data_IF_935011766037
#
_entry.id   IF_935011766037
#
_cell.length_a   1.000
_cell.length_b   1.000
_cell.length_c   1.000
_cell.angle_alpha   90.00
_cell.angle_beta   90.00
_cell.angle_gamma   90.00
#
_symmetry.space_group_name_H-M   'P 1'
#
loop_
_entity.id
_entity.type
_entity.pdbx_description
1 polymer ?
#
# COMPACT_ATOMS: atom_id res chain seq x y z
N UNK A 1 29.70 -22.49 -54.90
CA UNK A 1 30.08 -22.57 -53.93
C UNK A 1 29.84 -24.20 -52.90
N UNK A 2 30.74 -24.34 -52.37
CA UNK A 2 30.15 -25.59 -51.32
C UNK A 2 30.29 -25.50 -49.75
N UNK A 3 28.72 -25.20 -49.26
CA UNK A 3 28.96 -24.78 -47.68
C UNK A 3 29.60 -26.29 -47.00
N UNK A 4 30.76 -26.48 -46.39
CA UNK A 4 31.14 -27.24 -45.44
C UNK A 4 30.48 -27.80 -44.48
N UNK A 5 29.56 -28.13 -43.78
CA UNK A 5 28.82 -28.02 -42.38
C UNK A 5 30.24 -29.37 -41.44
N UNK A 6 30.52 -28.73 -40.64
CA UNK A 6 31.50 -29.46 -39.21
C UNK A 6 30.06 -29.44 -38.52
N UNK A 7 30.49 -31.13 -38.28
CA UNK A 7 29.53 -31.75 -37.25
C UNK A 7 30.17 -31.99 -35.89
N UNK A 8 30.19 -31.18 -34.78
CA UNK A 8 31.01 -31.87 -33.45
C UNK A 8 29.99 -33.04 -32.76
N UNK A 9 30.32 -33.69 -32.15
CA UNK A 9 29.81 -34.95 -31.22
C UNK A 9 28.71 -34.25 -30.21
N UNK A 10 29.13 -33.22 -29.29
CA UNK A 10 28.77 -32.39 -28.16
C UNK A 10 27.69 -31.37 -28.63
N UNK A 11 26.27 -32.17 -28.94
CA UNK A 11 25.69 -31.42 -29.70
C UNK A 11 24.75 -30.39 -28.68
N UNK A 12 25.25 -29.58 -27.48
CA UNK A 12 24.75 -28.86 -26.43
C UNK A 12 25.31 -27.10 -27.22
N UNK A 13 24.45 -26.64 -28.27
CA UNK A 13 24.45 -25.55 -28.34
C UNK A 13 23.84 -24.87 -26.89
N UNK A 14 24.89 -24.03 -26.11
CA UNK A 14 24.25 -22.88 -25.08
C UNK A 14 23.83 -21.74 -26.52
N UNK A 15 22.61 -21.89 -27.08
CA UNK A 15 22.06 -20.43 -26.97
C UNK A 15 22.65 -19.79 -25.86
N UNK A 16 23.52 -18.76 -25.89
CA UNK A 16 23.81 -17.62 -25.13
C UNK A 16 22.54 -16.70 -25.33
N UNK A 17 21.48 -16.35 -24.91
CA UNK A 17 20.87 -15.28 -25.36
C UNK A 17 21.16 -14.62 -24.07
N UNK A 18 21.66 -13.69 -24.79
CA UNK A 18 22.13 -12.26 -24.19
C UNK A 18 20.48 -11.91 -23.25
N UNK A 19 20.44 -12.04 -22.37
CA UNK A 19 19.52 -11.38 -22.32
C UNK A 19 19.69 -9.82 -21.56
N UNK A 20 19.54 -8.88 -22.73
CA UNK A 20 19.05 -7.46 -23.10
C UNK A 20 17.80 -7.16 -22.33
N UNK A 21 18.19 -6.63 -20.62
CA UNK A 21 17.33 -6.47 -20.05
C UNK A 21 17.03 -5.10 -20.27
N UNK A 22 17.02 -4.83 -21.50
CA UNK A 22 16.21 -3.36 -21.59
C UNK A 22 14.73 -3.47 -21.24
N UNK A 23 14.88 -1.93 -20.55
CA UNK A 23 13.50 -1.48 -20.02
C UNK A 23 12.32 -1.78 -21.34
N UNK A 24 11.13 -2.14 -20.99
CA UNK A 24 10.34 -2.36 -21.78
C UNK A 24 10.28 -0.91 -22.68
N UNK A 25 9.62 -1.00 -24.19
CA UNK A 25 9.77 0.48 -24.60
C UNK A 25 8.60 1.02 -24.19
N UNK A 26 7.18 0.67 -23.23
CA UNK A 26 6.06 1.79 -21.90
C UNK A 26 6.87 2.34 -21.02
N UNK A 27 8.32 1.69 -20.73
CA UNK A 27 8.65 2.47 -19.30
C UNK A 27 9.85 2.89 -19.40
N UNK A 28 10.03 3.42 -21.07
CA UNK A 28 10.67 4.48 -21.69
C UNK A 28 10.01 5.89 -21.23
N UNK A 29 10.62 6.69 -20.74
CA UNK A 29 10.12 8.31 -20.80
C UNK A 29 10.41 8.50 -22.33
N UNK A 30 9.04 8.71 -22.56
CA UNK A 30 9.14 9.46 -24.17
C UNK A 30 10.37 10.01 -24.54
N UNK A 31 11.01 10.24 -25.74
CA UNK A 31 11.97 11.04 -26.23
C UNK A 31 11.84 11.96 -26.38
N UNK A 32 11.62 13.14 -26.13
CA UNK A 32 11.20 14.67 -26.06
C UNK A 32 11.31 14.89 -28.07
N UNK A 33 12.28 14.64 -28.61
CA UNK A 33 12.49 14.39 -29.72
C UNK A 33 11.55 13.81 -30.76
N UNK A 34 11.36 12.49 -30.40
CA UNK A 34 10.09 11.98 -31.38
C UNK A 34 8.72 12.14 -31.15
N UNK A 35 8.44 13.35 -30.48
CA UNK A 35 7.00 13.22 -30.79
C UNK A 35 6.89 15.15 -31.01
N UNK A 36 6.89 15.65 -32.18
CA UNK A 36 7.01 17.05 -32.28
C UNK A 36 5.27 17.43 -32.19
N UNK A 37 4.40 16.66 -31.90
CA UNK A 37 2.96 17.42 -31.56
C UNK A 37 3.18 18.11 -30.41
N UNK A 38 3.41 17.19 -29.45
CA UNK A 38 3.81 17.42 -27.57
C UNK A 38 4.07 18.77 -27.69
N UNK A 39 5.88 19.22 -28.11
CA UNK A 39 6.37 20.39 -27.13
C UNK A 39 5.58 21.87 -27.63
N UNK A 40 4.89 21.69 -28.66
CA UNK A 40 4.48 23.23 -28.73
C UNK A 40 2.88 23.36 -27.94
N UNK A 41 2.30 22.85 -26.98
CA UNK A 41 1.68 23.28 -25.98
C UNK A 41 2.03 23.27 -24.76
N UNK A 42 3.14 22.63 -24.45
CA UNK A 42 3.94 22.33 -23.06
C UNK A 42 4.75 24.14 -23.27
N UNK A 43 4.95 24.55 -23.68
CA UNK A 43 5.90 26.06 -23.99
C UNK A 43 4.88 26.98 -23.16
N UNK A 44 3.57 27.00 -23.82
CA UNK A 44 2.15 27.91 -23.98
C UNK A 44 1.68 27.85 -22.47
N UNK A 45 1.84 27.02 -21.83
CA UNK A 45 1.41 26.86 -20.22
C UNK A 45 2.16 27.06 -19.01
N UNK A 46 3.12 27.73 -19.35
CA UNK A 46 4.28 28.26 -18.39
C UNK A 46 4.20 29.85 -17.64
N UNK A 47 3.49 30.42 -18.38
CA UNK A 47 3.17 31.84 -18.35
C UNK A 47 2.13 32.49 -17.40
N UNK A 48 1.40 31.59 -17.15
CA UNK A 48 0.04 31.87 -16.22
C UNK A 48 -0.41 31.79 -15.21
N UNK A 49 0.98 31.53 -14.26
CA UNK A 49 0.52 31.59 -12.88
C UNK A 49 1.49 32.23 -11.74
N UNK A 50 1.57 33.65 -12.09
CA UNK A 50 2.17 34.37 -10.97
C UNK A 50 0.87 35.82 -10.74
N UNK A 51 0.03 35.21 -9.71
CA UNK A 51 -0.61 36.17 -8.98
C UNK A 51 -1.12 35.62 -7.63
N UNK A 52 -0.85 36.05 -6.24
CA UNK A 52 -1.92 35.72 -5.51
C UNK A 52 -1.32 34.58 -4.15
N UNK A 53 -1.32 35.05 -2.98
CA UNK A 53 -1.26 33.98 -1.99
C UNK A 53 -0.19 33.90 -0.88
N UNK A 54 0.46 35.45 -0.02
CA UNK A 54 0.80 35.14 0.98
C UNK A 54 0.30 34.76 2.04
N UNK A 55 0.77 33.85 2.83
CA UNK A 55 0.40 33.98 4.69
C UNK A 55 1.01 33.14 5.38
N UNK A 56 1.92 34.00 6.44
CA UNK A 56 3.16 33.87 7.33
C UNK A 56 3.99 32.66 7.40
N UNK A 57 5.23 33.31 7.71
CA UNK A 57 6.07 32.40 8.15
C UNK A 57 6.03 33.07 9.95
N UNK A 58 5.97 31.97 11.03
CA UNK A 58 6.12 32.60 12.50
C UNK A 58 7.18 31.11 12.68
N UNK A 59 8.37 31.93 12.89
CA UNK A 59 9.87 31.16 13.34
C UNK A 59 10.02 30.89 15.11
N UNK A 60 10.03 30.37 15.57
CA UNK A 60 10.40 30.55 17.44
C UNK A 60 11.13 29.10 17.91
N UNK A 61 12.55 28.98 18.04
CA UNK A 61 13.03 27.96 18.38
C UNK A 61 12.81 27.86 20.05
N UNK A 62 12.62 26.27 20.76
CA UNK A 62 13.89 26.27 21.81
C UNK A 62 13.95 24.97 22.03
N UNK A 63 15.14 24.69 22.41
CA UNK A 63 15.52 23.44 22.78
C UNK A 63 16.43 23.71 24.07
N UNK A 64 16.53 21.98 25.39
CA UNK A 64 16.77 21.10 24.73
C UNK A 64 15.69 19.99 26.04
N UNK A 65 15.86 19.30 26.28
CA UNK A 65 17.25 17.89 27.14
C UNK A 65 16.77 16.47 26.89
N UNK A 66 18.00 16.16 26.51
CA UNK A 66 18.63 14.75 27.64
C UNK A 66 17.80 13.41 28.03
N UNK A 67 17.89 12.49 27.51
CA UNK A 67 17.00 11.11 28.60
C UNK A 67 17.27 9.95 28.21
N UNK A 68 18.18 9.41 28.00
CA UNK A 68 18.79 8.11 27.39
C UNK A 68 18.40 6.90 28.82
N UNK A 69 17.91 5.85 28.99
CA UNK A 69 18.88 5.15 29.51
C UNK A 69 18.89 3.84 28.88
N UNK A 70 20.26 3.26 28.93
CA UNK A 70 20.78 1.77 28.34
C UNK A 70 20.25 1.01 29.60
N UNK A 71 19.65 -0.60 29.16
CA UNK A 71 19.56 -1.72 30.47
C UNK A 71 19.33 -2.22 29.77
N UNK A 72 20.63 -3.61 29.60
CA UNK A 72 20.64 -4.93 29.83
C UNK A 72 19.23 -5.83 29.66
N UNK A 73 19.73 -6.91 28.80
CA UNK A 73 19.24 -8.20 28.89
C UNK A 73 19.16 -9.40 29.94
N UNK A 74 18.44 -9.60 30.70
CA UNK A 74 18.49 -10.83 31.13
C UNK A 74 17.10 -12.05 31.33
N UNK A 75 17.79 -13.03 30.51
CA UNK A 75 17.16 -14.09 30.70
C UNK A 75 17.76 -15.22 31.95
N UNK A 76 16.51 -15.52 32.68
CA UNK A 76 16.39 -16.70 33.50
C UNK A 76 16.03 -17.62 33.43
N UNK A 77 16.08 -18.93 33.06
CA UNK A 77 14.78 -19.87 33.24
C UNK A 77 14.73 -20.23 34.51
N UNK A 78 13.86 -20.64 35.30
CA UNK A 78 14.10 -21.69 36.65
C UNK A 78 12.64 -22.78 36.30
N UNK A 79 12.94 -23.82 36.76
CA UNK A 79 12.45 -24.91 36.59
C UNK A 79 11.79 -25.40 38.09
N UNK A 80 10.63 -25.64 38.22
CA UNK A 80 9.54 -26.85 39.28
C UNK A 80 10.20 -27.34 40.66
N UNK A 81 9.61 -26.86 41.55
CA UNK A 81 9.07 -27.32 43.28
C UNK A 81 7.89 -27.86 43.31
N UNK A 82 7.46 -28.76 43.58
CA UNK A 82 6.33 -28.65 43.99
C UNK A 82 5.85 -29.07 45.63
N UNK A 83 5.51 -28.02 46.41
CA UNK A 83 5.17 -27.95 47.72
C UNK A 83 3.54 -27.66 48.45
N UNK A 84 2.63 -28.77 48.68
CA UNK A 84 1.20 -28.13 49.12
C UNK A 84 1.46 -28.66 51.01
N UNK A 85 0.76 -28.08 51.89
CA UNK A 85 -0.76 -27.23 51.62
C UNK A 85 -0.57 -26.03 53.02
N UNK A 86 -1.47 -24.93 52.54
CA UNK A 86 -1.79 -24.27 53.88
C UNK A 86 -3.50 -23.75 53.79
N UNK A 87 -4.14 -24.37 54.81
CA UNK A 87 -5.68 -23.32 54.71
C UNK A 87 -5.74 -22.05 55.09
N UNK A 88 -6.22 -21.32 54.29
CA UNK A 88 -6.66 -20.00 54.54
C UNK A 88 -7.78 -19.97 53.34
N UNK A 89 -8.83 -19.86 53.60
CA UNK A 89 -10.14 -19.94 53.00
C UNK A 89 -10.28 -18.14 51.96
N UNK A 90 -10.23 -17.98 51.32
CA UNK A 90 -10.70 -16.86 50.85
C UNK A 90 -12.10 -16.40 50.66
N UNK A 91 -12.62 -15.78 51.46
CA UNK A 91 -14.37 -15.43 51.12
C UNK A 91 -15.15 -15.41 49.41
N UNK A 92 -15.96 -15.96 49.21
CA UNK A 92 -16.39 -15.92 47.75
C UNK A 92 -16.92 -14.64 48.16
N UNK A 93 -16.04 -13.29 47.70
CA UNK A 93 -16.30 -12.51 46.96
C UNK A 93 -17.17 -12.76 45.72
N UNK A 94 -18.23 -12.28 45.53
CA UNK A 94 -18.95 -12.67 44.10
C UNK A 94 -18.77 -11.96 43.13
N UNK A 95 -17.67 -12.42 42.18
CA UNK A 95 -17.34 -12.01 40.58
C UNK A 95 -18.88 -11.53 39.94
N UNK A 96 -18.93 -9.90 40.68
CA UNK A 96 -19.89 -9.36 39.48
C UNK A 96 -19.59 -9.33 38.05
N UNK A 97 -19.85 -10.79 37.54
CA UNK A 97 -19.51 -10.69 35.91
C UNK A 97 -20.19 -9.18 35.68
N UNK A 98 -19.24 -8.33 35.20
CA UNK A 98 -19.01 -7.27 34.02
C UNK A 98 -19.94 -7.37 33.47
N UNK A 99 -20.80 -7.28 33.18
CA UNK A 99 -22.14 -7.14 32.11
C UNK A 99 -21.42 -6.79 30.74
N UNK A 100 -21.23 -7.09 29.39
CA UNK A 100 -20.41 -6.99 28.56
C UNK A 100 -21.41 -6.27 27.73
N UNK A 101 -22.11 -5.32 28.10
CA UNK A 101 -23.19 -4.32 27.29
C UNK A 101 -22.20 -3.34 26.25
N UNK A 102 -21.54 -3.72 25.78
CA UNK A 102 -20.63 -3.27 24.28
C UNK A 102 -21.36 -3.51 23.14
N UNK A 103 -21.77 -4.19 22.49
CA UNK A 103 -22.10 -5.62 21.14
C UNK A 103 -22.96 -4.26 20.24
N UNK A 104 -24.26 -3.66 21.03
CA UNK A 104 -25.28 -2.50 20.19
C UNK A 104 -24.34 -1.64 19.85
N UNK A 105 -23.47 -0.57 21.22
CA UNK A 105 -22.81 0.12 21.17
C UNK A 105 -21.88 -0.11 19.31
N UNK A 106 -20.82 -0.48 19.81
CA UNK A 106 -19.64 -1.19 18.59
C UNK A 106 -20.50 -1.33 17.40
N UNK A 107 -21.49 -1.85 16.87
CA UNK A 107 -21.94 -1.72 15.96
C UNK A 107 -22.47 -0.42 15.36
N UNK A 108 -23.05 0.48 16.11
CA UNK A 108 -23.21 1.42 15.54
C UNK A 108 -22.15 2.62 15.21
N UNK A 109 -21.24 2.38 16.21
CA UNK A 109 -20.20 3.25 16.17
C UNK A 109 -19.67 2.62 14.69
N UNK A 110 -19.28 1.04 14.59
CA UNK A 110 -18.94 0.69 13.15
C UNK A 110 -19.42 1.45 12.29
N UNK A 111 -20.70 1.47 11.99
CA UNK A 111 -21.62 1.77 11.07
C UNK A 111 -21.06 2.70 10.85
N UNK A 112 -21.49 3.90 11.45
CA UNK A 112 -20.95 5.69 11.68
C UNK A 112 -19.51 5.27 11.00
N UNK A 113 -18.70 4.64 11.74
CA UNK A 113 -17.18 5.05 10.85
C UNK A 113 -17.11 4.67 9.57
N UNK A 114 -18.05 3.56 9.28
CA UNK A 114 -17.74 2.85 7.70
C UNK A 114 -18.49 3.96 6.71
N UNK A 115 -19.65 4.30 7.21
CA UNK A 115 -19.91 5.53 6.68
C UNK A 115 -19.25 7.08 6.17
N UNK A 116 -19.02 7.34 7.07
CA UNK A 116 -17.82 8.53 7.62
C UNK A 116 -16.78 8.42 6.57
N UNK A 117 -16.38 7.37 6.58
CA UNK A 117 -14.80 7.02 5.82
C UNK A 117 -15.55 6.55 4.32
N UNK A 118 -16.53 6.54 3.72
CA UNK A 118 -17.24 5.83 2.85
C UNK A 118 -16.31 7.08 1.35
N UNK A 119 -16.09 8.28 1.56
CA UNK A 119 -15.41 9.16 0.57
C UNK A 119 -14.23 8.80 0.34
N UNK A 120 -13.33 8.71 1.59
CA UNK A 120 -11.88 8.38 1.71
C UNK A 120 -11.55 6.70 0.95
N UNK A 121 -12.55 5.64 1.31
CA UNK A 121 -12.46 4.31 0.59
C UNK A 121 -12.71 4.53 -1.07
N UNK A 122 -14.10 5.44 -1.57
CA UNK A 122 -14.36 5.28 -2.82
C UNK A 122 -13.00 5.98 -3.45
N UNK A 123 -12.42 7.22 -3.36
CA UNK A 123 -10.82 7.35 -3.77
C UNK A 123 -10.75 6.28 -3.99
N UNK A 124 -9.56 5.35 -3.17
CA UNK A 124 -8.78 4.59 -2.98
C UNK A 124 -9.57 3.68 -4.07
N UNK A 125 -10.18 3.00 -4.30
CA UNK A 125 -10.87 2.05 -5.15
C UNK A 125 -11.21 2.66 -6.49
N UNK A 126 -10.98 4.08 -6.39
CA UNK A 126 -11.22 5.29 -7.78
C UNK A 126 -9.33 4.66 -8.64
N UNK A 127 -8.69 4.84 -7.81
CA UNK A 127 -6.82 4.60 -7.90
C UNK A 127 -6.75 3.07 -8.05
N UNK A 128 -7.04 2.51 -7.16
CA UNK A 128 -7.10 1.08 -7.44
C UNK A 128 -7.42 0.65 -9.28
N UNK A 129 -8.64 1.30 -9.39
CA UNK A 129 -8.85 0.79 -10.44
C UNK A 129 -8.28 1.63 -11.91
N UNK A 130 -7.73 3.00 -12.11
CA UNK A 130 -7.28 3.29 -12.68
C UNK A 130 -5.29 2.72 -12.52
N UNK A 131 -5.02 2.27 -11.68
CA UNK A 131 -3.36 1.51 -12.01
C UNK A 131 -3.85 0.05 -12.34
N UNK A 132 -4.82 -0.74 -12.35
CA UNK A 132 -5.44 -1.13 -13.10
C UNK A 132 -5.33 -1.61 -14.54
N UNK A 133 -6.11 -0.43 -14.91
CA UNK A 133 -6.25 -0.32 -16.18
C UNK A 133 -5.01 0.56 -16.77
N UNK A 134 -4.33 1.48 -16.06
CA UNK A 134 -3.24 1.93 -16.82
C UNK A 134 -1.88 0.72 -17.34
N UNK A 135 -2.07 -0.69 -16.45
CA UNK A 135 -1.00 -1.42 -16.29
C UNK A 135 -1.55 -2.27 -17.03
N UNK A 136 -2.75 -2.82 -17.29
CA UNK A 136 -3.55 -3.88 -18.59
C UNK A 136 -3.20 -2.91 -19.78
N UNK A 137 -3.38 -1.90 -19.81
CA UNK A 137 -3.22 -0.93 -21.16
C UNK A 137 -1.22 -0.90 -21.14
N UNK A 138 -0.52 -1.14 -20.93
CA UNK A 138 0.74 -0.85 -20.38
C UNK A 138 1.12 0.74 -20.42
N UNK A 139 0.44 1.53 -20.06
CA UNK A 139 0.61 3.20 -20.31
C UNK A 139 1.50 3.25 -19.30
N UNK A 140 3.23 3.74 -19.24
CA UNK A 140 3.63 3.97 -18.37
C UNK A 140 3.94 5.49 -17.40
N UNK A 141 3.41 6.23 -18.93
CA UNK A 141 3.29 7.63 -18.69
C UNK A 141 2.08 8.07 -17.94
N UNK A 142 0.83 7.06 -17.88
CA UNK A 142 -0.27 7.55 -16.85
C UNK A 142 -0.53 6.71 -15.97
N UNK A 143 0.28 5.25 -15.83
CA UNK A 143 0.63 4.45 -14.48
C UNK A 143 1.18 5.47 -13.30
N UNK A 144 2.50 5.97 -13.41
CA UNK A 144 3.65 6.73 -12.84
C UNK A 144 2.65 7.83 -11.87
N UNK A 145 1.90 8.82 -12.28
CA UNK A 145 0.87 9.46 -11.66
C UNK A 145 -0.11 8.95 -10.88
N UNK A 146 -0.69 7.94 -11.99
CA UNK A 146 -2.02 7.11 -10.76
C UNK A 146 -1.32 6.44 -9.77
N UNK A 147 -0.15 5.85 -9.74
CA UNK A 147 0.27 5.36 -8.56
C UNK A 147 1.00 6.14 -7.65
N UNK A 148 1.46 7.32 -7.88
CA UNK A 148 1.55 8.59 -6.98
C UNK A 148 0.38 9.00 -6.33
N UNK A 149 -0.78 9.08 -6.57
CA UNK A 149 -2.20 9.36 -6.40
C UNK A 149 -2.87 8.41 -5.53
N UNK A 150 -2.82 6.80 -5.92
CA UNK A 150 -2.84 5.76 -4.96
C UNK A 150 -2.19 5.92 -3.68
N UNK A 151 -0.65 6.27 -3.73
CA UNK A 151 0.21 6.14 -2.41
C UNK A 151 -0.55 7.32 -1.50
N UNK A 152 -0.64 8.31 -2.06
CA UNK A 152 -0.99 10.05 -1.41
C UNK A 152 -2.55 9.54 -0.69
N UNK A 153 -3.94 9.11 -1.51
CA UNK A 153 -5.27 8.69 -1.03
C UNK A 153 -5.13 7.31 0.17
N UNK A 154 -4.19 6.69 -0.41
CA UNK A 154 -4.10 5.06 0.76
C UNK A 154 -3.33 5.70 1.94
N UNK A 155 -2.22 6.79 2.09
CA UNK A 155 -1.90 7.37 2.94
C UNK A 155 -2.77 8.48 3.90
N UNK A 156 -3.20 9.25 3.29
CA UNK A 156 -4.75 10.16 4.08
C UNK A 156 -5.52 9.04 4.53
N UNK A 157 -6.09 7.92 4.00
CA UNK A 157 -7.02 7.08 4.41
C UNK A 157 -6.30 6.30 5.52
N UNK A 158 -5.31 5.50 5.35
CA UNK A 158 -4.53 4.82 6.76
C UNK A 158 -4.18 6.19 8.09
N UNK A 159 -4.49 7.01 7.81
CA UNK A 159 -4.21 8.52 8.83
C UNK A 159 -5.65 8.79 9.53
N UNK A 160 -6.83 8.45 8.85
CA UNK A 160 -8.28 8.81 9.15
C UNK A 160 -8.63 8.07 10.08
N UNK A 161 -9.67 8.49 11.29
CA UNK A 161 -9.71 7.73 12.40
C UNK A 161 -10.29 6.54 12.09
N UNK A 162 -9.73 5.60 12.83
CA UNK A 162 -9.87 4.36 12.95
C UNK A 162 -10.87 3.71 13.29
N UNK A 163 -10.77 2.88 13.34
CA UNK A 163 -12.07 1.55 13.44
C UNK A 163 -12.27 1.64 14.80
N UNK A 164 -13.55 1.71 15.44
CA UNK A 164 -13.92 1.33 16.16
C UNK A 164 -13.66 0.09 17.30
N UNK A 165 -13.48 -0.94 16.76
CA UNK A 165 -13.44 -2.31 16.51
C UNK A 165 -12.06 -2.99 16.32
N UNK A 166 -11.49 -4.41 17.07
CA UNK A 166 -10.33 -4.15 16.66
C UNK A 166 -10.61 -4.80 15.32
N UNK A 167 -11.44 -6.24 15.33
CA UNK A 167 -11.51 -7.31 13.78
C UNK A 167 -11.65 -5.99 12.88
N UNK A 168 -12.41 -4.60 13.05
CA UNK A 168 -12.41 -3.66 11.61
C UNK A 168 -11.13 -3.13 11.74
N UNK A 169 -10.48 -2.96 12.41
CA UNK A 169 -8.75 -2.32 12.53
C UNK A 169 -8.15 -3.06 11.89
N UNK A 170 -8.22 -4.56 11.99
CA UNK A 170 -6.99 -5.12 11.97
C UNK A 170 -6.91 -5.62 10.09
N UNK A 171 -8.29 -5.36 9.82
CA UNK A 171 -8.94 -5.75 8.17
C UNK A 171 -8.37 -4.63 7.51
N UNK A 172 -8.70 -3.21 8.35
CA UNK A 172 -8.84 -2.00 7.47
C UNK A 172 -7.03 -1.56 7.05
N UNK A 173 -6.33 -2.15 8.14
CA UNK A 173 -4.57 -1.56 8.25
C UNK A 173 -4.16 -2.87 7.57
N UNK A 174 -4.77 -3.79 7.41
CA UNK A 174 -4.32 -5.11 6.04
C UNK A 174 -4.56 -4.53 4.91
N UNK A 175 -5.69 -4.37 4.77
CA UNK A 175 -5.95 -3.66 3.28
C UNK A 175 -4.90 -2.51 2.50
N UNK A 176 -4.93 -1.86 3.57
CA UNK A 176 -4.14 -0.32 3.73
C UNK A 176 -2.65 -0.57 3.31
N UNK A 177 -2.09 -1.92 4.76
CA UNK A 177 -1.05 -2.46 4.01
C UNK A 177 -0.73 -3.07 2.02
N UNK A 178 -1.52 -3.53 2.30
CA UNK A 178 -1.59 -4.00 0.62
C UNK A 178 -1.66 -3.32 -0.17
N UNK A 179 -2.21 -1.78 -0.48
CA UNK A 179 -2.21 -0.97 -0.92
C UNK A 179 -1.15 -0.06 -1.26
N UNK A 180 -0.75 -0.07 -0.28
CA UNK A 180 0.45 0.88 0.15
C UNK A 180 2.07 -0.07 -0.64
N UNK A 181 1.69 -1.45 -0.61
CA UNK A 181 2.73 -2.33 -0.75
C UNK A 181 2.58 -1.87 -2.41
N UNK A 182 1.23 -1.87 -3.23
CA UNK A 182 1.31 -1.56 -4.97
C UNK A 182 1.79 -0.85 -4.98
N UNK A 183 1.90 0.69 -4.77
CA UNK A 183 2.02 2.25 -4.79
C UNK A 183 3.68 2.12 -4.94
N UNK A 184 4.15 1.60 -3.61
CA UNK A 184 5.69 1.26 -3.48
C UNK A 184 6.57 0.17 -4.67
N UNK A 185 5.74 -1.09 -5.28
CA UNK A 185 6.07 -2.01 -5.93
C UNK A 185 5.86 -1.19 -7.34
N UNK A 186 5.38 0.02 -7.68
CA UNK A 186 5.06 0.89 -8.63
C UNK A 186 5.86 2.13 -9.17
N UNK A 187 5.97 2.64 -7.30
CA UNK A 187 7.68 3.57 -7.48
C UNK A 187 8.65 2.59 -8.44
N UNK A 188 8.97 1.65 -8.12
CA UNK A 188 10.23 0.88 -8.54
C UNK A 188 10.24 0.39 -9.68
N UNK A 189 8.88 0.65 -10.78
CA UNK A 189 8.83 0.63 -11.99
C UNK A 189 9.52 1.61 -12.29
N UNK A 190 9.90 2.92 -11.53
CA UNK A 190 10.12 4.28 -12.35
C UNK A 190 11.87 4.66 -11.74
N UNK A 191 11.96 4.44 -10.68
CA UNK A 191 13.07 4.85 -9.55
C UNK A 191 14.53 4.38 -10.58
N UNK A 192 14.50 3.27 -11.50
CA UNK A 192 15.56 2.76 -11.91
C UNK A 192 16.36 1.91 -11.33
N UNK A 193 15.79 1.24 -10.23
CA UNK A 193 15.65 -0.33 -9.94
C UNK A 193 16.17 -1.46 -10.23
N UNK A 194 17.09 -2.34 -10.36
CA UNK A 194 17.36 -3.36 -11.16
C UNK A 194 16.05 -4.93 -11.28
N UNK A 195 15.20 -4.13 -10.91
CA UNK A 195 14.31 -5.53 -10.59
C UNK A 195 13.31 -5.76 -11.79
N UNK A 196 13.32 -7.26 -12.06
CA UNK A 196 12.58 -7.21 -13.44
C UNK A 196 11.08 -6.93 -13.50
N UNK A 197 10.85 -6.30 -14.57
CA UNK A 197 9.20 -5.43 -14.71
C UNK A 197 8.42 -6.40 -14.23
N UNK A 198 8.27 -7.86 -15.17
CA UNK A 198 8.21 -8.74 -14.68
C UNK A 198 7.32 -9.30 -13.70
N UNK A 199 8.16 -9.19 -12.50
CA UNK A 199 8.35 -9.77 -11.04
C UNK A 199 8.03 -8.06 -10.33
N UNK A 200 8.18 -6.75 -11.00
CA UNK A 200 6.85 -5.68 -10.12
C UNK A 200 5.68 -5.81 -9.97
N UNK A 201 5.42 -6.09 -11.62
CA UNK A 201 4.18 -5.73 -12.39
C UNK A 201 2.99 -6.96 -11.42
N UNK A 202 3.93 -8.32 -11.46
CA UNK A 202 3.51 -9.26 -10.85
C UNK A 202 2.75 -9.03 -9.23
N UNK A 203 3.61 -7.82 -8.65
CA UNK A 203 3.91 -7.72 -7.40
C UNK A 203 2.57 -6.96 -7.01
N UNK A 204 2.38 -5.81 -7.75
CA UNK A 204 1.68 -4.71 -7.77
C UNK A 204 0.35 -5.41 -7.73
N UNK A 205 0.20 -6.16 -8.55
CA UNK A 205 -1.48 -6.95 -8.89
C UNK A 205 -1.44 -7.83 -7.49
N UNK A 206 -0.98 -8.54 -7.46
CA UNK A 206 -0.85 -9.29 -6.06
C UNK A 206 -1.06 -8.35 -4.90
N UNK A 207 -0.66 -7.39 -4.47
CA UNK A 207 -0.49 -6.63 -3.57
C UNK A 207 -1.77 -5.57 -3.29
N UNK A 208 -2.55 -5.38 -4.73
CA UNK A 208 -3.87 -4.71 -4.95
C UNK A 208 -4.90 -6.14 -4.96
N UNK A 209 -4.74 -7.27 -5.29
CA UNK A 209 -5.41 -8.26 -4.69
C UNK A 209 -5.90 -8.23 -3.08
N UNK A 210 -4.29 -8.43 -2.34
CA UNK A 210 -4.59 -8.12 -0.87
C UNK A 210 -5.21 -7.25 -0.57
N UNK A 211 -5.06 -6.09 -0.76
CA UNK A 211 -6.23 -4.98 -0.55
C UNK A 211 -7.42 -5.23 -0.44
N UNK A 212 -7.78 -5.38 -1.49
CA UNK A 212 -9.41 -5.63 -2.21
C UNK A 212 -9.95 -6.67 -1.17
N UNK A 213 -8.95 -8.05 -1.16
CA UNK A 213 -9.46 -8.56 -0.42
C UNK A 213 -9.57 -8.45 1.51
N UNK A 214 -8.68 -8.07 1.92
CA UNK A 214 -8.96 -7.33 3.12
C UNK A 214 -9.77 -6.29 3.57
N UNK A 215 -9.76 -5.19 2.45
CA UNK A 215 -11.32 -4.36 2.80
C UNK A 215 -12.56 -4.94 2.37
N UNK A 216 -12.94 -6.21 1.47
CA UNK A 216 -13.97 -6.81 1.19
C UNK A 216 -14.24 -7.74 2.71
N UNK A 217 -13.44 -7.97 3.05
CA UNK A 217 -13.22 -8.81 4.78
C UNK A 217 -14.22 -7.37 5.81
N UNK A 218 -13.87 -6.85 5.59
CA UNK A 218 -14.35 -5.36 6.05
C UNK A 218 -15.19 -5.53 5.94
N UNK A 219 -15.81 -4.97 4.20
CA UNK A 219 -17.32 -4.63 4.17
C UNK A 219 -17.99 -5.75 4.87
N UNK A 220 -17.66 -6.75 4.74
CA UNK A 220 -18.13 -8.16 5.27
C UNK A 220 -18.07 -8.24 6.77
N UNK A 221 -17.65 -7.60 7.74
CA UNK A 221 -17.63 -7.79 9.00
C UNK A 221 -18.73 -6.82 9.02
N UNK A 222 -18.87 -5.59 9.10
CA UNK A 222 -20.24 -4.45 9.43
C UNK A 222 -21.13 -4.60 8.14
N UNK A 223 -21.64 -6.01 7.30
CA UNK A 223 -22.48 -6.20 6.66
C UNK A 223 -23.14 -5.17 5.43
N UNK A 224 -22.06 -4.49 4.85
CA UNK A 224 -22.21 -3.23 3.74
C UNK A 224 -21.28 -3.79 2.93
N UNK A 225 -21.59 -3.12 1.56
CA UNK A 225 -20.89 -3.04 0.50
C UNK A 225 -19.51 -2.81 0.63
N UNK A 226 -18.72 -3.21 -0.19
CA UNK A 226 -17.13 -2.90 -0.42
C UNK A 226 -17.24 -1.67 -1.11
N UNK A 227 -16.55 -0.37 -1.03
CA UNK A 227 -16.65 1.01 -1.80
C UNK A 227 -15.65 0.49 -3.03
N UNK A 228 -16.63 0.60 -4.48
CA UNK A 228 -16.11 0.43 -5.70
C UNK A 228 -16.01 1.59 -6.36
N UNK A 229 -15.09 1.73 -7.61
CA UNK A 229 -14.76 2.75 -8.40
C UNK A 229 -16.28 3.26 -8.84
N UNK A 230 -16.71 4.25 -8.91
CA UNK A 230 -18.11 4.44 -9.86
C UNK A 230 -17.63 3.97 -11.53
N UNK A 231 -18.99 3.19 -12.47
CA UNK A 231 -18.78 3.24 -13.70
C UNK A 231 -18.03 4.12 -14.21
N UNK A 232 -17.25 4.06 -15.33
CA UNK A 232 -16.81 5.70 -16.41
C UNK A 232 -18.22 5.71 -17.02
N UNK A 233 -18.29 7.15 -17.18
CA UNK A 233 -19.77 7.64 -17.51
C UNK A 233 -19.33 7.48 -19.79
N UNK A 234 -20.29 7.04 -20.25
CA UNK A 234 -20.55 6.94 -21.65
C UNK A 234 -19.82 7.89 -22.35
#
# INVERSE_FOLDING_TARGET
MRCVGVSGPDGRRRIGMARQGGRPGWLREPDPLQNPVGSRLAILGVIALIIGGTVAIASGDEQPASGLPAGGPHASTTAAVPSAPVLSAPVPSASVSAVPVSTENDAAELASWYHGSEGLRIRVATDVATVRSQLAAQNGAALKPACATLGTDIAAAITAPVPPTTAARARYDAGGRGYTAAAASCAQLFDGTRIEVGILQQRIVTSLADGDREWAALAAIIGQPMATAAPAAP
#
